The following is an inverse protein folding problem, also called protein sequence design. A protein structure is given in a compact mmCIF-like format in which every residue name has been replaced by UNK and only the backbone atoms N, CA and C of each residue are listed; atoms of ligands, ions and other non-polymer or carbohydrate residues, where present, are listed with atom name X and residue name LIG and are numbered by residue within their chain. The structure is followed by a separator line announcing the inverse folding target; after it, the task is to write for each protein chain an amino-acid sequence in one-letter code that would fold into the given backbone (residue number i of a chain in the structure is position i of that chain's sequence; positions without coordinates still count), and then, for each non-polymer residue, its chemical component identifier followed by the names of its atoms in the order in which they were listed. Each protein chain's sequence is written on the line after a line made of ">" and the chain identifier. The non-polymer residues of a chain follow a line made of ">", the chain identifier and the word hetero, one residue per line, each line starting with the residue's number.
data_IF_134492530546
#
_entry.id   IF_134492530546
#
_cell.length_a   1.000
_cell.length_b   1.000
_cell.length_c   1.000
_cell.angle_alpha   90.00
_cell.angle_beta   90.00
_cell.angle_gamma   90.00
#
_symmetry.space_group_name_H-M   'P 1'
#
loop_
_entity.id
_entity.type
_entity.pdbx_description
1 polymer ?
#
# COMPACT_ATOMS: atom_id res chain seq x y z
N UNK A 1 -26.51 11.62 -42.74
CA UNK A 1 -26.44 10.55 -41.41
C UNK A 1 -25.00 10.68 -40.40
N UNK A 2 -25.38 11.28 -39.25
CA UNK A 2 -24.16 11.14 -38.88
C UNK A 2 -23.77 9.83 -37.47
N UNK A 3 -22.79 9.41 -38.56
CA UNK A 3 -22.68 7.92 -37.50
C UNK A 3 -21.92 8.82 -36.63
N UNK A 4 -22.17 9.25 -35.39
CA UNK A 4 -21.53 9.21 -34.16
C UNK A 4 -20.77 8.05 -33.43
N UNK A 5 -19.38 7.72 -33.84
CA UNK A 5 -18.76 6.63 -33.01
C UNK A 5 -19.49 6.94 -31.41
N UNK A 6 -20.50 6.64 -30.71
CA UNK A 6 -20.68 6.75 -29.22
C UNK A 6 -19.49 5.93 -28.98
N UNK A 7 -18.39 6.44 -28.30
CA UNK A 7 -17.99 5.35 -27.40
C UNK A 7 -18.69 5.49 -26.24
N UNK A 8 -19.48 4.06 -26.00
CA UNK A 8 -19.97 3.60 -24.68
C UNK A 8 -18.95 3.34 -24.31
N UNK A 9 -18.18 4.30 -23.08
CA UNK A 9 -17.37 3.81 -22.08
C UNK A 9 -17.42 2.93 -21.40
N UNK A 10 -17.70 1.51 -22.22
CA UNK A 10 -17.40 0.42 -21.15
C UNK A 10 -16.00 0.72 -20.62
N UNK A 11 -15.48 1.05 -18.86
CA UNK A 11 -14.53 0.85 -18.68
C UNK A 11 -13.80 -0.38 -19.09
N UNK A 12 -12.62 -0.43 -19.91
CA UNK A 12 -11.31 -1.53 -20.28
C UNK A 12 -11.41 -1.68 -18.55
N UNK A 13 -11.63 -2.75 -18.25
CA UNK A 13 -11.36 -3.22 -16.69
C UNK A 13 -9.79 -2.95 -16.69
N UNK A 14 -9.14 -2.13 -16.21
CA UNK A 14 -7.81 -1.82 -15.55
C UNK A 14 -8.19 -2.13 -14.63
N UNK A 15 -8.06 -3.54 -13.59
CA UNK A 15 -7.74 -3.69 -12.12
C UNK A 15 -7.48 -2.52 -11.54
N UNK A 16 -8.32 -2.39 -10.70
CA UNK A 16 -8.15 -1.43 -9.65
C UNK A 16 -6.49 -0.92 -9.16
N UNK A 17 -6.12 -1.97 -8.69
CA UNK A 17 -4.31 -2.36 -8.69
C UNK A 17 -3.77 -1.41 -9.27
N UNK A 18 -4.21 -1.33 -10.49
CA UNK A 18 -2.93 -0.65 -11.42
C UNK A 18 -3.10 0.92 -12.07
N UNK A 19 -4.45 1.32 -11.29
CA UNK A 19 -4.82 2.64 -11.55
C UNK A 19 -3.99 3.36 -10.56
N UNK A 20 -2.78 4.74 -11.20
CA UNK A 20 -1.73 5.62 -9.86
C UNK A 20 -2.78 5.49 -8.84
N UNK A 21 -3.70 6.45 -9.17
CA UNK A 21 -4.78 7.15 -7.98
C UNK A 21 -5.29 6.00 -6.93
N UNK A 22 -5.62 4.59 -7.13
CA UNK A 22 -5.59 3.94 -6.31
C UNK A 22 -4.33 3.35 -5.29
N UNK A 23 -3.31 3.44 -6.11
CA UNK A 23 -1.80 3.53 -5.74
C UNK A 23 -1.50 3.82 -4.61
N UNK A 24 -1.63 5.22 -5.18
CA UNK A 24 -1.68 6.48 -4.58
C UNK A 24 -2.25 6.40 -3.21
N UNK A 25 -3.73 6.64 -3.39
CA UNK A 25 -4.85 6.13 -1.63
C UNK A 25 -4.12 5.13 -1.00
N UNK A 26 -3.70 3.99 -1.16
CA UNK A 26 -3.02 3.04 -0.52
C UNK A 26 -2.13 3.11 0.25
N UNK A 27 -0.99 4.26 -0.55
CA UNK A 27 0.29 4.38 0.00
C UNK A 27 0.00 5.17 1.06
N UNK A 28 -0.80 6.82 0.97
CA UNK A 28 -1.16 7.37 1.95
C UNK A 28 -1.84 6.53 3.20
N UNK A 29 -2.54 5.53 2.78
CA UNK A 29 -3.37 5.17 4.44
C UNK A 29 -2.03 3.89 4.59
N UNK A 30 -0.95 3.79 4.10
CA UNK A 30 -0.74 2.53 4.40
C UNK A 30 0.79 3.79 5.80
N UNK A 31 0.69 4.92 5.03
CA UNK A 31 2.01 5.58 5.68
C UNK A 31 1.29 5.95 7.34
N UNK A 32 -0.54 6.40 6.90
CA UNK A 32 -0.95 7.07 8.20
C UNK A 32 -1.31 6.12 9.23
N UNK A 33 -1.56 4.83 8.53
CA UNK A 33 -2.29 3.66 9.31
C UNK A 33 -1.49 2.76 10.18
N UNK A 34 -0.20 2.37 9.07
CA UNK A 34 0.85 1.28 9.88
C UNK A 34 2.15 2.03 9.88
N UNK A 35 2.12 2.94 9.51
CA UNK A 35 4.17 3.51 9.74
C UNK A 35 4.35 4.64 11.33
N UNK A 36 4.83 4.06 11.59
CA UNK A 36 5.36 5.35 13.04
C UNK A 36 5.82 6.89 11.94
N UNK A 37 5.56 8.07 12.98
CA UNK A 37 5.23 8.94 12.15
C UNK A 37 5.66 9.13 11.21
N UNK A 38 4.27 8.52 10.59
CA UNK A 38 4.06 8.25 8.84
C UNK A 38 4.92 8.24 7.93
N UNK A 39 6.05 7.64 8.09
CA UNK A 39 7.31 7.18 7.29
C UNK A 39 7.45 6.27 7.36
N UNK A 40 8.26 5.55 6.28
CA UNK A 40 8.45 4.21 5.72
C UNK A 40 9.16 3.46 4.82
N UNK A 41 10.42 2.31 4.56
CA UNK A 41 10.37 2.42 3.91
C UNK A 41 10.01 1.75 2.64
N UNK A 42 11.10 2.09 1.68
CA UNK A 42 10.23 1.13 0.60
C UNK A 42 10.35 -0.59 0.05
N UNK A 43 10.64 -0.98 1.15
CA UNK A 43 10.11 -2.19 0.79
C UNK A 43 9.06 -2.62 2.10
N UNK A 44 8.64 -1.63 2.87
CA UNK A 44 7.32 -2.16 3.96
C UNK A 44 6.47 -1.13 3.12
N UNK A 45 6.33 -0.53 1.66
CA UNK A 45 5.33 0.27 1.10
C UNK A 45 4.95 -1.09 0.19
N UNK A 46 5.93 -1.85 -0.10
CA UNK A 46 5.77 -3.05 -1.29
C UNK A 46 4.90 -4.30 -0.98
N UNK A 47 5.34 -4.36 0.62
CA UNK A 47 4.91 -5.48 1.78
C UNK A 47 3.13 -5.60 1.51
N UNK A 48 2.82 -3.95 2.13
CA UNK A 48 1.09 -3.79 2.02
C UNK A 48 0.89 -3.12 0.75
N UNK A 49 1.67 -3.13 -0.31
CA UNK A 49 0.85 -3.22 -1.52
C UNK A 49 0.62 -4.47 -1.95
N UNK A 50 1.48 -5.66 -2.07
CA UNK A 50 0.81 -7.06 -1.91
C UNK A 50 0.36 -7.69 -1.24
N UNK A 51 0.38 -6.91 0.29
CA UNK A 51 -1.09 -7.31 1.22
C UNK A 51 -2.18 -7.18 0.86
N UNK A 52 -2.51 -6.13 0.14
CA UNK A 52 -3.44 -5.07 0.08
C UNK A 52 -4.11 -5.94 -1.31
N UNK A 53 -3.82 -6.45 -2.22
CA UNK A 53 -4.02 -7.36 -3.59
C UNK A 53 -5.11 -7.66 -3.70
N UNK A 54 -5.41 -8.94 -2.56
CA UNK A 54 -5.86 -10.01 -2.01
C UNK A 54 -6.34 -9.94 -0.57
N UNK A 55 -7.40 -10.66 -0.93
CA UNK A 55 -7.55 -11.10 0.95
C UNK A 55 -7.09 -12.13 1.19
N UNK A 56 -6.82 -13.14 0.21
CA UNK A 56 -5.51 -14.05 0.69
C UNK A 56 -4.70 -13.65 0.94
N UNK A 57 -3.92 -12.87 0.29
CA UNK A 57 -2.22 -12.01 1.14
C UNK A 57 -2.84 -11.28 2.30
N UNK A 58 -3.94 -10.80 2.84
CA UNK A 58 -4.41 -10.07 3.85
C UNK A 58 -4.30 -11.03 5.29
N UNK A 59 -5.31 -12.48 4.79
CA UNK A 59 -5.22 -13.54 5.67
C UNK A 59 -3.45 -14.28 5.81
N UNK A 60 -3.00 -14.20 4.84
CA UNK A 60 -1.37 -14.57 4.95
C UNK A 60 -0.41 -14.02 6.26
N UNK A 61 -0.79 -12.32 5.96
CA UNK A 61 0.11 -11.74 6.75
C UNK A 61 -0.66 -11.80 8.26
N UNK A 62 -2.36 -11.85 8.12
CA UNK A 62 -2.34 -11.84 9.42
C UNK A 62 -2.08 -13.14 10.53
N UNK A 63 -2.19 -14.68 10.01
CA UNK A 63 -2.10 -15.83 10.19
C UNK A 63 -0.35 -15.77 10.79
N UNK A 64 0.54 -14.71 9.79
CA UNK A 64 2.28 -14.76 10.50
C UNK A 64 2.02 -13.78 11.86
N UNK A 65 1.44 -13.08 11.66
CA UNK A 65 1.34 -11.93 12.83
C UNK A 65 0.95 -12.84 14.05
N UNK A 66 -0.49 -13.56 13.78
CA UNK A 66 -0.88 -14.44 15.20
C UNK A 66 -0.21 -15.82 15.55
N UNK A 67 0.81 -16.13 14.74
CA UNK A 67 1.44 -17.10 14.75
C UNK A 67 3.00 -16.85 15.41
N UNK A 68 3.29 -15.18 15.69
CA UNK A 68 4.28 -15.09 16.39
C UNK A 68 5.48 -14.50 15.54
N UNK A 69 5.31 -14.82 14.07
CA UNK A 69 5.80 -13.84 13.42
C UNK A 69 7.27 -15.14 13.11
N UNK A 70 7.13 -16.42 13.05
CA UNK A 70 7.46 -17.47 13.10
C UNK A 70 7.60 -18.79 12.02
N UNK A 71 6.14 -18.35 11.54
CA UNK A 71 5.82 -19.35 10.49
C UNK A 71 4.81 -18.68 9.50
N UNK A 72 5.05 -19.31 8.28
CA UNK A 72 4.15 -18.61 7.22
C UNK A 72 4.84 -17.43 6.95
N UNK A 73 5.83 -16.93 7.05
CA UNK A 73 6.43 -15.95 6.31
C UNK A 73 6.07 -15.24 5.06
N UNK A 74 5.27 -14.21 4.91
CA UNK A 74 4.71 -13.93 3.48
C UNK A 74 6.00 -13.82 1.93
N UNK A 75 5.75 -14.36 1.26
CA UNK A 75 6.50 -13.74 -0.04
C UNK A 75 5.86 -12.64 -1.00
N UNK A 76 6.62 -11.69 -1.05
CA UNK A 76 5.90 -10.56 -2.04
C UNK A 76 7.27 -10.45 -3.03
N UNK A 77 6.67 -9.64 -3.92
CA UNK A 77 7.41 -9.41 -5.02
C UNK A 77 8.03 -7.94 -5.05
N UNK A 78 8.49 -7.22 -5.43
CA UNK A 78 8.65 -5.87 -6.23
C UNK A 78 7.43 -5.39 -7.02
N UNK A 79 6.87 -4.53 -6.63
CA UNK A 79 5.65 -3.71 -7.98
C UNK A 79 6.21 -3.07 -8.54
N UNK A 80 6.58 -2.86 -9.94
CA UNK A 80 6.58 -1.66 -10.24
C UNK A 80 5.89 -0.51 -10.65
N UNK A 81 4.68 -0.87 -10.69
CA UNK A 81 3.66 -0.33 -10.49
C UNK A 81 3.57 0.77 -9.24
N UNK A 82 3.82 0.54 -8.17
CA UNK A 82 3.99 1.39 -6.95
C UNK A 82 4.94 2.04 -7.19
N UNK A 83 6.60 1.84 -7.24
CA UNK A 83 6.71 2.44 -7.46
C UNK A 83 7.00 3.80 -8.54
N UNK A 84 6.17 3.82 -9.39
CA UNK A 84 5.64 4.59 -10.42
C UNK A 84 4.43 5.95 -9.53
N UNK A 85 3.26 5.15 -8.55
CA UNK A 85 2.71 5.91 -7.78
C UNK A 85 3.61 6.36 -6.53
N UNK A 86 4.21 6.09 -6.28
CA UNK A 86 5.32 6.40 -5.39
C UNK A 86 5.76 7.48 -5.66
N UNK A 87 6.53 7.60 -6.94
CA UNK A 87 6.90 8.95 -7.72
C UNK A 87 5.97 10.29 -8.11
N UNK A 88 4.71 9.53 -8.64
CA UNK A 88 3.67 10.52 -8.86
C UNK A 88 2.92 11.36 -7.38
N UNK A 89 3.20 10.30 -6.23
CA UNK A 89 2.62 10.78 -5.01
C UNK A 89 3.48 12.15 -4.67
N UNK A 90 5.20 11.43 -4.76
CA UNK A 90 6.10 12.82 -4.43
C UNK A 90 5.68 14.01 -5.42
N UNK A 91 5.64 13.73 -6.68
CA UNK A 91 5.31 14.68 -7.50
C UNK A 91 4.20 15.81 -7.36
N UNK A 92 3.35 15.10 -6.69
CA UNK A 92 2.17 15.84 -5.96
C UNK A 92 1.76 16.31 -4.94
N UNK A 93 2.53 16.00 -4.17
CA UNK A 93 3.36 16.67 -3.23
C UNK A 93 2.72 15.69 -1.92
N UNK A 94 1.45 14.41 -1.90
CA UNK A 94 1.74 14.04 -1.00
C UNK A 94 2.73 13.01 -0.05
N UNK A 95 3.92 12.73 -0.55
CA UNK A 95 4.70 12.26 -0.06
C UNK A 95 6.53 12.96 -0.39
N UNK A 96 6.95 12.67 0.55
CA UNK A 96 8.25 13.23 0.29
C UNK A 96 9.84 12.16 1.24
N UNK A 97 10.44 12.20 0.10
CA UNK A 97 11.52 11.31 0.38
C UNK A 97 12.30 11.79 1.52
N UNK A 98 12.06 11.13 2.30
CA UNK A 98 13.30 11.98 4.20
C UNK A 98 14.34 11.40 4.14
N UNK A 99 14.85 10.66 3.03
CA UNK A 99 16.27 10.15 3.64
C UNK A 99 16.26 8.46 3.93
N UNK A 100 17.64 8.04 3.09
CA UNK A 100 17.52 6.45 3.24
C UNK A 100 16.96 5.58 2.87
N UNK A 101 16.21 5.21 1.70
CA UNK A 101 14.94 5.00 1.09
C UNK A 101 14.23 5.09 2.00
N UNK A 102 13.70 6.43 3.04
CA UNK A 102 12.43 6.27 3.18
C UNK A 102 11.48 7.69 2.78
N UNK A 103 10.27 7.29 2.88
CA UNK A 103 9.17 8.06 2.75
C UNK A 103 8.22 8.20 3.72
N UNK A 104 8.13 9.74 3.53
CA UNK A 104 6.84 10.69 4.39
C UNK A 104 5.65 11.42 3.85
N UNK A 105 4.38 11.16 4.28
CA UNK A 105 3.60 12.05 4.43
C UNK A 105 3.49 13.50 4.66
N UNK A 106 3.30 14.37 3.97
CA UNK A 106 3.57 15.65 3.83
C UNK A 106 1.79 16.02 4.40
N UNK A 107 1.97 17.47 4.78
CA UNK A 107 0.75 18.09 4.69
C UNK A 107 -0.56 17.94 4.00
N UNK A 108 -0.07 17.55 2.93
CA UNK A 108 -1.10 17.62 1.69
C UNK A 108 -1.35 16.11 1.68
N UNK A 109 -0.96 15.01 2.36
CA UNK A 109 -1.15 13.98 1.93
C UNK A 109 -1.86 13.54 3.38
N UNK A 110 -1.45 14.41 4.41
CA UNK A 110 -2.56 14.12 5.87
C UNK A 110 -4.05 14.25 5.38
N UNK A 111 -3.85 15.67 4.51
CA UNK A 111 -5.44 16.21 3.85
C UNK A 111 -6.05 14.77 3.21
N UNK A 112 -5.52 14.31 2.03
CA UNK A 112 -5.81 13.36 1.31
C UNK A 112 -6.42 12.06 2.18
N UNK A 113 -5.72 11.82 3.24
CA UNK A 113 -5.77 10.71 3.99
C UNK A 113 -7.13 10.62 4.80
N UNK A 114 -7.47 11.87 4.98
CA UNK A 114 -8.63 12.56 5.93
C UNK A 114 -9.77 12.38 5.08
N UNK A 115 -9.72 12.94 3.87
CA UNK A 115 -10.69 12.86 2.67
C UNK A 115 -11.13 11.36 2.47
N UNK A 116 -10.34 10.62 2.19
CA UNK A 116 -10.08 8.77 2.61
C UNK A 116 -10.69 8.14 3.71
N UNK A 117 -10.73 9.04 4.55
CA UNK A 117 -11.56 8.35 6.05
C UNK A 117 -12.82 9.20 6.06
N UNK A 118 -12.84 9.85 5.68
CA UNK A 118 -14.52 10.20 5.70
C UNK A 118 -15.74 9.63 4.80
N UNK A 119 -14.47 9.32 3.48
CA UNK A 119 -15.60 8.23 2.53
C UNK A 119 -15.94 6.58 2.83
N UNK A 120 -16.98 6.35 3.79
CA UNK A 120 -17.18 5.12 4.55
C UNK A 120 -17.63 4.08 3.47
N UNK A 121 -17.58 4.33 1.97
CA UNK A 121 -18.02 3.77 0.89
C UNK A 121 -16.95 3.50 0.04
N UNK A 122 -15.62 4.23 0.40
CA UNK A 122 -14.55 3.46 -0.59
C UNK A 122 -13.38 3.17 0.17
N UNK A 123 -12.59 2.41 -0.64
CA UNK A 123 -11.68 1.17 0.11
C UNK A 123 -11.98 0.68 1.58
N UNK A 124 -13.13 0.29 1.46
CA UNK A 124 -13.54 -0.51 2.82
C UNK A 124 -12.71 -1.69 3.69
N UNK A 125 -12.49 -2.42 2.40
CA UNK A 125 -11.68 -3.68 3.26
C UNK A 125 -10.55 -3.56 3.22
N UNK A 126 -9.86 -2.25 2.78
CA UNK A 126 -8.38 -1.51 2.98
C UNK A 126 -8.08 -1.25 3.83
N UNK A 127 -9.10 -0.19 4.32
CA UNK A 127 -9.29 0.83 5.55
C UNK A 127 -9.24 -0.33 6.93
N UNK A 128 -10.37 -1.27 6.98
CA UNK A 128 -10.65 -1.93 7.73
C UNK A 128 -9.16 -2.95 8.46
N UNK A 129 -8.63 -3.26 7.12
CA UNK A 129 -7.45 -4.16 7.11
C UNK A 129 -6.11 -3.65 7.94
N UNK A 130 -5.65 -1.90 7.51
CA UNK A 130 -4.95 -1.27 7.96
C UNK A 130 -5.22 -0.90 9.23
N UNK A 131 -6.03 -0.11 9.39
CA UNK A 131 -6.96 -0.11 11.00
C UNK A 131 -6.70 -1.42 12.19
N UNK A 132 -6.79 -2.44 11.75
CA UNK A 132 -6.79 -3.54 12.25
C UNK A 132 -4.96 -4.10 12.80
N UNK A 133 -3.99 -4.00 11.46
CA UNK A 133 -2.60 -3.96 11.62
C UNK A 133 -2.34 -3.15 13.01
N UNK A 134 -2.65 -1.69 12.14
CA UNK A 134 -2.01 -0.43 13.23
C UNK A 134 -0.27 -0.28 13.07
N UNK A 135 -0.19 0.28 13.82
CA UNK A 135 1.91 0.85 13.75
C UNK A 135 2.67 -0.05 14.58
N UNK A 136 2.14 -0.90 15.47
CA UNK A 136 3.01 -1.42 16.15
C UNK A 136 3.66 -2.87 15.01
N UNK A 137 2.61 -3.66 14.57
CA UNK A 137 2.61 -5.19 14.28
C UNK A 137 3.72 -5.69 13.73
N UNK A 138 3.96 -4.28 12.46
CA UNK A 138 4.98 -4.73 11.31
C UNK A 138 5.59 -3.28 10.90
N UNK A 139 6.51 -3.60 11.90
CA UNK A 139 8.30 -2.99 12.40
C UNK A 139 8.90 -3.01 11.32
N UNK A 140 9.58 -1.86 10.60
CA UNK A 140 10.96 -1.70 9.88
C UNK A 140 11.91 -2.87 10.39
N UNK A 141 11.73 -3.92 11.21
CA UNK A 141 12.71 -4.79 11.89
C UNK A 141 12.23 -6.07 11.22
N UNK A 142 10.68 -6.13 11.54
CA UNK A 142 10.11 -7.20 11.03
C UNK A 142 10.41 -7.00 9.25
N UNK A 143 9.69 -6.28 8.77
CA UNK A 143 10.03 -6.32 7.46
C UNK A 143 11.84 -6.58 7.11
N UNK A 144 12.84 -5.98 7.56
CA UNK A 144 13.77 -6.49 7.21
C UNK A 144 14.35 -7.91 7.38
N UNK A 145 13.78 -8.57 9.03
CA UNK A 145 13.58 -10.04 9.18
C UNK A 145 13.28 -10.95 7.70
N UNK A 146 11.89 -10.43 7.26
CA UNK A 146 11.57 -11.38 6.36
C UNK A 146 12.14 -11.33 5.28
N UNK A 147 12.74 -10.26 4.41
CA UNK A 147 13.57 -10.48 3.94
C UNK A 147 15.07 -11.10 3.60
N UNK A 148 15.62 -10.97 4.64
CA UNK A 148 16.78 -11.85 5.00
C UNK A 148 16.33 -13.29 5.01
N UNK A 149 15.12 -13.73 5.72
CA UNK A 149 14.84 -15.03 5.70
C UNK A 149 14.65 -15.61 3.89
N UNK A 150 14.37 -14.81 3.59
CA UNK A 150 14.05 -15.12 2.09
C UNK A 150 15.50 -15.50 0.86
N UNK A 151 16.38 -14.37 1.19
CA UNK A 151 17.48 -14.68 1.06
C UNK A 151 18.80 -15.84 1.44
N UNK A 152 18.26 -16.17 2.26
CA UNK A 152 18.96 -17.80 3.10
C UNK A 152 18.36 -18.89 3.01
N UNK A 153 16.98 -19.15 2.12
CA UNK A 153 16.20 -20.13 1.21
C UNK A 153 17.16 -20.42 0.33
N UNK A 154 17.12 -19.26 -0.87
CA UNK A 154 18.22 -19.41 -1.96
C UNK A 154 19.48 -19.83 -1.87
#
# INVERSE_FOLDING_TARGET
>A
MDKRIVFKKKPIPIPAEYRPMYQIALIVLVLKYCCRSCTSSLLKLHLFSWCLFSKNNMEILMRFIDNGYRMGVPHWTIDPALNRALDLAIADGFCENAGNNRYRLTSKGHELASKLEEDKELLVLEKNFLVQIGRGKISESCVDKMTIKELEIC
#
